data_IF_492681875893
#
_entry.id   IF_492681875893
#
_cell.length_a   1.000
_cell.length_b   1.000
_cell.length_c   1.000
_cell.angle_alpha   90.00
_cell.angle_beta   90.00
_cell.angle_gamma   90.00
#
_symmetry.space_group_name_H-M   'P 1'
#
loop_
_entity.id
_entity.type
_entity.pdbx_description
1 polymer ?
#
# COMPACT_ATOMS: atom_id res chain seq x y z
N UNK A 1 16.83 0.56 -1.32
CA UNK A 1 17.75 0.99 -0.30
C UNK A 1 18.40 2.85 -0.79
N UNK A 2 18.63 3.57 0.28
CA UNK A 2 18.83 4.97 -0.25
C UNK A 2 20.03 5.09 -1.06
N UNK A 3 20.94 4.46 -0.97
CA UNK A 3 22.37 5.15 -2.21
C UNK A 3 21.46 4.41 -3.20
N UNK A 4 20.69 3.38 -3.65
CA UNK A 4 20.42 2.88 -5.05
C UNK A 4 19.41 4.17 -5.34
N UNK A 5 18.90 5.02 -4.81
CA UNK A 5 17.46 6.05 -4.78
C UNK A 5 18.42 7.40 -5.37
N UNK A 6 19.32 7.61 -4.47
CA UNK A 6 20.31 8.82 -4.74
C UNK A 6 21.16 8.25 -6.10
N UNK A 7 21.78 7.02 -6.58
CA UNK A 7 22.12 6.84 -7.66
C UNK A 7 21.61 6.92 -8.80
N UNK A 8 20.33 6.45 -8.77
CA UNK A 8 19.16 6.75 -10.08
C UNK A 8 19.21 8.29 -10.14
N UNK A 9 19.10 9.07 -9.11
CA UNK A 9 18.84 10.41 -9.32
C UNK A 9 20.11 11.20 -9.81
N UNK A 10 21.23 10.61 -9.74
CA UNK A 10 22.27 11.87 -10.37
C UNK A 10 22.65 11.28 -11.62
N UNK A 11 21.95 9.77 -11.77
CA UNK A 11 22.60 9.35 -13.31
C UNK A 11 21.31 9.74 -14.21
N UNK A 12 19.91 10.12 -13.57
CA UNK A 12 18.88 10.71 -14.55
C UNK A 12 18.95 11.72 -15.43
N UNK A 13 18.92 11.67 -16.96
CA UNK A 13 18.88 12.58 -17.84
C UNK A 13 20.16 12.41 -18.77
N UNK A 14 20.97 11.67 -18.62
CA UNK A 14 22.30 10.43 -18.87
C UNK A 14 22.06 9.69 -19.20
N UNK A 15 20.88 8.60 -18.56
CA UNK A 15 20.32 7.35 -18.99
C UNK A 15 18.75 7.19 -18.26
N UNK A 16 18.00 6.97 -19.10
CA UNK A 16 16.65 6.45 -18.28
C UNK A 16 16.35 5.91 -17.53
N UNK A 17 15.43 6.83 -16.43
CA UNK A 17 15.05 5.73 -14.67
C UNK A 17 13.78 5.68 -15.02
N UNK A 18 13.33 4.50 -14.51
CA UNK A 18 11.80 3.92 -14.20
C UNK A 18 11.34 5.24 -12.75
N UNK A 19 11.64 4.85 -11.70
CA UNK A 19 11.55 6.00 -10.74
C UNK A 19 12.58 5.72 -10.06
N UNK A 20 12.31 7.08 -8.61
CA UNK A 20 13.12 6.89 -7.79
C UNK A 20 12.02 6.47 -6.32
N UNK A 21 12.58 5.47 -5.81
CA UNK A 21 11.62 4.68 -5.05
C UNK A 21 11.52 5.55 -4.13
N UNK A 22 10.67 5.51 -3.45
CA UNK A 22 10.66 5.50 -1.49
C UNK A 22 10.86 4.18 -1.03
N UNK A 23 9.98 4.59 0.01
CA UNK A 23 9.66 3.59 0.91
C UNK A 23 8.55 2.44 0.70
N UNK A 24 8.33 1.25 1.00
CA UNK A 24 7.25 1.07 0.27
C UNK A 24 5.86 1.01 1.22
N UNK A 25 4.70 0.49 0.84
CA UNK A 25 3.44 1.38 1.54
C UNK A 25 1.96 0.36 0.93
N UNK A 26 1.65 -0.04 2.34
CA UNK A 26 -0.23 -0.52 2.03
C UNK A 26 -1.12 0.14 2.47
N UNK A 27 -1.97 0.55 2.12
CA UNK A 27 -2.88 1.04 2.32
C UNK A 27 -4.45 0.47 2.65
N UNK A 28 -4.92 -0.48 3.48
CA UNK A 28 -5.85 -1.20 3.78
C UNK A 28 -7.95 -0.38 4.26
N UNK A 29 -8.60 0.08 2.83
CA UNK A 29 -10.02 -0.09 3.92
C UNK A 29 -10.61 -0.83 4.31
N UNK A 30 -11.06 -1.45 5.55
CA UNK A 30 -11.76 -2.41 5.74
C UNK A 30 -13.37 -1.99 6.70
N UNK A 31 -13.91 -2.78 6.62
CA UNK A 31 -15.17 -2.85 7.55
C UNK A 31 -14.71 -4.12 8.52
N UNK A 32 -16.29 -4.52 9.17
CA UNK A 32 -16.34 -5.66 9.90
C UNK A 32 -16.37 -6.70 9.88
N UNK A 33 -17.10 -6.69 8.46
CA UNK A 33 -16.98 -8.20 7.76
C UNK A 33 -15.78 -8.56 7.65
N UNK A 34 -14.42 -8.36 7.28
CA UNK A 34 -13.54 -8.79 7.28
C UNK A 34 -12.70 -9.63 8.52
N UNK A 35 -12.48 -10.31 8.44
CA UNK A 35 -11.52 -10.88 9.61
C UNK A 35 -10.47 -9.88 10.06
N UNK A 36 -10.47 -9.11 11.41
CA UNK A 36 -9.44 -8.41 11.82
C UNK A 36 -8.08 -9.04 11.35
N UNK A 37 -7.81 -10.28 11.86
CA UNK A 37 -6.46 -10.96 11.70
C UNK A 37 -6.28 -11.05 10.21
N UNK A 38 -7.12 -11.19 8.99
CA UNK A 38 -6.66 -10.87 7.77
C UNK A 38 -5.95 -9.98 7.62
N UNK A 39 -6.19 -8.82 8.19
CA UNK A 39 -5.63 -7.12 8.30
C UNK A 39 -4.99 -7.43 8.60
N UNK A 40 -4.49 -7.54 9.64
CA UNK A 40 -3.09 -7.55 10.28
C UNK A 40 -2.27 -8.60 9.90
N UNK A 41 -2.68 -9.41 9.10
CA UNK A 41 -1.58 -10.46 8.49
C UNK A 41 -1.10 -9.41 7.06
N UNK A 42 -1.98 -8.77 6.31
CA UNK A 42 -1.47 -7.99 5.43
C UNK A 42 -0.89 -6.60 6.02
N UNK A 43 -1.39 -6.03 7.20
CA UNK A 43 0.01 -4.84 7.43
C UNK A 43 1.22 -6.03 7.94
N UNK A 44 0.98 -6.63 8.46
CA UNK A 44 2.49 -7.17 8.64
C UNK A 44 3.11 -7.88 7.49
N UNK A 45 2.56 -8.73 6.44
CA UNK A 45 3.33 -8.71 4.93
C UNK A 45 3.81 -7.20 4.89
N UNK A 46 3.56 -6.48 4.71
CA UNK A 46 3.95 -5.18 4.65
C UNK A 46 5.02 -4.75 5.14
N UNK A 47 5.05 -4.67 6.69
CA UNK A 47 5.55 -4.07 7.60
C UNK A 47 7.41 -5.13 7.63
N UNK A 48 6.73 -6.07 7.06
CA UNK A 48 7.95 -7.20 7.29
C UNK A 48 8.98 -6.71 6.58
N UNK A 49 9.04 -5.45 5.33
CA UNK A 49 9.62 -5.75 3.84
C UNK A 49 10.82 -4.80 4.72
N UNK A 50 10.70 -3.79 5.38
CA UNK A 50 11.91 -2.83 5.85
C UNK A 50 11.22 -1.99 6.96
N UNK A 51 12.31 -1.44 7.77
CA UNK A 51 11.59 -0.64 8.99
C UNK A 51 11.27 0.57 8.88
N UNK A 52 11.60 0.84 7.26
CA UNK A 52 10.79 2.44 6.98
C UNK A 52 8.99 2.21 6.11
N UNK A 53 8.93 0.85 6.02
CA UNK A 53 7.57 0.55 5.39
C UNK A 53 6.67 1.09 5.91
N UNK A 54 5.11 1.48 5.41
CA UNK A 54 4.34 2.11 5.97
C UNK A 54 3.03 1.48 5.64
N UNK A 55 2.32 0.88 6.96
CA UNK A 55 1.03 0.09 6.65
C UNK A 55 -0.38 0.87 7.25
N UNK A 56 -1.03 1.12 6.76
CA UNK A 56 -2.06 1.96 7.54
C UNK A 56 -3.26 1.13 7.04
N UNK A 57 -4.42 1.30 8.24
CA UNK A 57 -5.72 0.62 7.82
C UNK A 57 -6.68 1.81 7.87
N UNK A 58 -7.75 2.21 7.44
CA UNK A 58 -8.77 3.27 7.23
C UNK A 58 -9.90 2.39 7.63
N UNK A 59 -10.94 2.64 8.60
CA UNK A 59 -12.40 2.19 8.82
C UNK A 59 -13.19 2.94 9.05
N UNK A 60 -14.18 3.20 8.67
CA UNK A 60 -15.53 3.82 9.74
C UNK A 60 -16.06 3.50 10.41
N UNK A 61 -15.50 2.62 11.40
CA UNK A 61 -15.92 1.42 12.89
C UNK A 61 -14.55 1.34 13.58
N UNK A 62 -15.34 2.56 14.60
CA UNK A 62 -13.75 2.50 15.68
C UNK A 62 -13.61 1.00 16.24
N UNK A 63 -15.04 0.33 16.44
CA UNK A 63 -14.66 -0.71 17.34
C UNK A 63 -13.36 -1.74 16.36
N UNK A 64 -13.64 -1.68 15.11
CA UNK A 64 -13.18 -2.80 14.40
C UNK A 64 -11.64 -2.49 14.36
N UNK A 65 -11.39 -0.99 14.10
CA UNK A 65 -9.95 -0.65 14.51
C UNK A 65 -9.27 -0.82 16.29
N UNK A 66 -10.28 -0.79 17.10
CA UNK A 66 -9.69 -1.64 18.37
C UNK A 66 -9.59 -3.47 18.24
N UNK A 67 -10.38 -3.50 17.59
CA UNK A 67 -10.00 -5.09 17.46
C UNK A 67 -8.94 -5.39 16.52
N UNK A 68 -8.28 -4.84 15.35
CA UNK A 68 -6.91 -5.19 14.64
C UNK A 68 -5.89 -4.05 15.18
N UNK A 69 -6.21 -3.73 16.63
CA UNK A 69 -4.87 -3.23 17.45
C UNK A 69 -4.97 -4.25 18.24
N UNK A 70 -5.79 -5.09 18.84
CA UNK A 70 -5.64 -5.77 19.77
C UNK A 70 -4.92 -7.15 19.55
N UNK A 71 -4.97 -7.86 17.79
CA UNK A 71 -4.75 -8.61 16.94
C UNK A 71 -3.32 -8.04 16.52
N UNK A 72 -2.63 -7.34 16.50
CA UNK A 72 -1.64 -6.65 16.25
C UNK A 72 -0.56 -7.03 17.32
N UNK A 73 -1.00 -6.50 18.76
CA UNK A 73 -0.54 -6.61 20.08
C UNK A 73 -0.51 -8.48 20.45
N UNK A 74 -1.40 -9.10 19.68
CA UNK A 74 -1.48 -10.58 19.95
C UNK A 74 -0.49 -11.28 19.55
N UNK A 75 -0.69 -11.04 18.07
CA UNK A 75 0.15 -11.76 16.23
C UNK A 75 1.35 -11.47 16.62
N UNK A 76 2.01 -10.04 16.97
CA UNK A 76 3.65 -9.76 16.40
C UNK A 76 4.40 -10.57 17.20
N UNK A 77 4.51 -11.02 18.52
CA UNK A 77 5.56 -11.70 19.01
C UNK A 77 5.92 -13.09 18.44
N UNK A 78 5.21 -13.44 17.90
CA UNK A 78 4.75 -14.73 17.08
C UNK A 78 5.60 -14.79 15.32
N UNK A 79 6.19 -13.26 15.28
CA UNK A 79 6.48 -13.21 13.82
C UNK A 79 7.91 -13.31 13.61
N UNK A 80 8.65 -14.08 12.50
CA UNK A 80 9.82 -14.26 12.67
C UNK A 80 10.53 -12.84 12.35
N UNK A 81 9.98 -11.67 11.52
CA UNK A 81 10.72 -10.31 11.96
C UNK A 81 10.27 -9.25 12.45
N UNK A 82 9.71 -10.17 14.01
CA UNK A 82 8.63 -9.42 14.75
C UNK A 82 9.27 -7.44 15.04
N UNK A 83 10.41 -7.59 14.99
CA UNK A 83 11.28 -6.32 15.52
C UNK A 83 11.22 -5.20 14.45
N UNK A 84 11.26 -5.47 13.15
CA UNK A 84 11.43 -5.07 11.87
C UNK A 84 9.80 -4.31 12.24
N UNK A 85 9.07 -5.19 12.09
CA UNK A 85 7.43 -4.86 11.88
C UNK A 85 6.62 -3.87 12.96
N UNK A 86 7.61 -4.16 14.08
CA UNK A 86 7.30 -2.88 14.89
C UNK A 86 7.81 -2.03 15.13
N UNK A 87 9.08 -1.69 14.62
CA UNK A 87 9.77 -0.43 14.01
C UNK A 87 9.13 0.11 12.76
N UNK A 88 8.37 -0.41 11.66
CA UNK A 88 7.69 -0.17 11.04
C UNK A 88 6.20 0.44 11.63
N UNK A 89 5.91 -0.71 12.21
CA UNK A 89 4.33 0.32 12.80
C UNK A 89 4.48 1.55 13.56
N UNK A 90 5.07 1.03 14.64
CA UNK A 90 5.08 2.43 15.72
C UNK A 90 5.55 3.80 14.39
N UNK A 91 6.77 3.68 13.95
CA UNK A 91 6.95 5.33 13.14
C UNK A 91 6.22 5.34 11.85
N UNK A 92 5.50 4.57 11.16
CA UNK A 92 4.77 4.62 10.11
C UNK A 92 3.67 4.10 9.88
N UNK A 93 2.92 2.81 10.54
CA UNK A 93 1.60 2.28 10.72
C UNK A 93 0.85 3.35 11.37
N UNK A 94 -0.50 3.60 10.74
CA UNK A 94 -1.37 3.95 11.54
C UNK A 94 -2.96 3.12 11.07
N UNK A 95 -4.06 3.17 12.57
CA UNK A 95 -5.51 2.95 12.18
C UNK A 95 -5.86 4.49 12.06
N UNK A 96 -6.79 4.25 11.38
CA UNK A 96 -7.38 5.81 10.95
C UNK A 96 -8.94 5.79 11.16
N UNK A 97 -9.27 6.16 11.92
CA UNK A 97 -11.20 6.40 11.86
C UNK A 97 -11.15 7.55 10.84
N UNK A 98 -12.34 7.04 10.27
CA UNK A 98 -13.34 8.24 9.25
C UNK A 98 -15.01 8.00 9.57
N UNK A 99 -15.64 9.18 9.33
CA UNK A 99 -16.69 9.62 9.43
C UNK A 99 -18.04 8.78 8.39
N UNK A 100 -17.36 8.72 7.25
CA UNK A 100 -17.60 8.09 6.04
C UNK A 100 -16.64 7.57 5.16
N UNK A 101 -17.08 6.41 4.35
CA UNK A 101 -16.90 6.27 3.02
C UNK A 101 -16.27 7.43 2.20
N UNK A 102 -17.04 8.27 1.94
CA UNK A 102 -16.55 9.49 0.84
C UNK A 102 -15.04 10.11 2.06
N UNK A 103 -15.17 10.18 3.19
CA UNK A 103 -14.00 10.94 3.25
C UNK A 103 -12.83 9.54 3.75
N UNK A 104 -13.05 8.65 3.59
CA UNK A 104 -12.52 7.68 3.15
C UNK A 104 -11.55 7.23 1.84
N UNK A 105 -12.38 7.71 0.96
CA UNK A 105 -12.03 8.48 0.01
C UNK A 105 -11.02 9.28 -0.79
N UNK A 106 -11.65 10.48 -0.33
CA UNK A 106 -10.78 11.16 0.06
C UNK A 106 -9.42 11.36 0.68
N UNK A 107 -9.19 10.63 1.40
CA UNK A 107 -8.52 10.27 2.28
C UNK A 107 -7.04 9.22 1.42
N UNK A 108 -7.51 8.37 0.79
CA UNK A 108 -6.97 7.88 -0.03
C UNK A 108 -6.36 8.31 -0.95
N UNK A 109 -7.47 8.86 -1.90
CA UNK A 109 -6.97 10.23 -3.17
C UNK A 109 -5.77 10.96 -2.82
N UNK A 110 -5.83 11.51 -1.36
CA UNK A 110 -4.70 12.53 -0.85
C UNK A 110 -3.08 11.73 -0.51
N UNK A 111 -3.44 10.18 0.18
CA UNK A 111 -1.76 9.36 0.64
C UNK A 111 -1.50 9.18 -0.45
N UNK A 112 -2.87 8.66 -1.33
CA UNK A 112 -1.53 7.87 -3.03
C UNK A 112 -1.51 6.87 -2.77
N UNK A 113 -1.66 5.41 -2.16
CA UNK A 113 -0.75 4.75 -2.09
C UNK A 113 -0.02 4.09 -3.10
N UNK A 114 0.86 2.89 -1.98
CA UNK A 114 1.56 2.34 -3.65
C UNK A 114 0.65 0.49 -4.03
N UNK A 115 0.68 0.23 -2.73
CA UNK A 115 -0.59 -0.72 -2.70
C UNK A 115 -2.18 -0.33 -1.98
N UNK A 116 -3.38 -0.72 -2.46
CA UNK A 116 -4.42 -0.23 -1.75
C UNK A 116 -5.30 -1.63 -1.95
N UNK A 117 -5.78 -1.90 -0.73
CA UNK A 117 -6.80 -2.94 -0.37
C UNK A 117 -7.97 -2.14 -0.16
N UNK A 118 -9.07 -2.84 -0.55
CA UNK A 118 -10.51 -2.15 -0.74
C UNK A 118 -11.35 -3.63 0.07
N UNK A 119 -11.15 -3.54 1.37
CA UNK A 119 -11.83 -4.80 1.53
C UNK A 119 -12.95 -4.50 2.65
N UNK A 120 -13.89 -3.77 1.67
CA UNK A 120 -15.37 -3.36 2.03
C UNK A 120 -16.79 -3.97 1.51
N UNK A 121 -17.65 -3.96 1.93
CA UNK A 121 -18.87 -4.56 1.61
C UNK A 121 -19.17 -3.64 0.16
N UNK A 122 -18.75 -2.36 0.12
CA UNK A 122 -19.10 -1.76 -1.17
C UNK A 122 -17.53 -1.20 -2.27
N UNK A 123 -16.44 -2.46 -1.83
CA UNK A 123 -15.31 -2.01 -2.49
C UNK A 123 -14.73 -1.78 -3.76
N UNK A 124 -16.30 -2.77 -4.90
CA UNK A 124 -16.32 -1.91 -6.74
C UNK A 124 -17.10 -0.73 -6.66
N UNK A 125 -17.72 -0.28 -5.89
CA UNK A 125 -18.82 1.03 -6.00
C UNK A 125 -17.33 2.29 -5.72
N UNK A 126 -16.44 1.72 -4.32
CA UNK A 126 -15.69 2.82 -4.05
C UNK A 126 -14.23 3.06 -5.03
N UNK A 127 -14.01 1.83 -5.62
CA UNK A 127 -12.57 1.62 -6.93
C UNK A 127 -12.68 2.71 -7.35
N UNK A 128 -13.86 2.84 -8.25
CA UNK A 128 -14.44 3.83 -9.26
C UNK A 128 -14.22 5.14 -8.68
N UNK A 129 -14.24 5.36 -7.27
CA UNK A 129 -13.75 7.04 -7.10
C UNK A 129 -12.34 7.40 -6.62
N UNK A 130 -11.21 5.92 -6.87
CA UNK A 130 -9.77 6.35 -6.34
C UNK A 130 -9.20 6.90 -7.64
N UNK A 131 -8.74 7.91 -7.48
CA UNK A 131 -8.06 8.86 -8.56
C UNK A 131 -6.30 8.37 -8.33
N UNK A 132 -6.06 7.53 -7.75
CA UNK A 132 -4.65 7.85 -7.32
C UNK A 132 -3.95 6.07 -6.14
N UNK A 133 -3.34 5.60 -7.14
CA UNK A 133 -3.27 4.03 -6.18
C UNK A 133 -1.91 3.73 -7.23
N UNK A 134 -0.90 2.82 -7.01
CA UNK A 134 0.08 2.20 -7.63
C UNK A 134 -0.99 0.85 -8.29
N UNK A 135 -1.41 0.35 -7.35
CA UNK A 135 -2.69 -1.39 -7.48
C UNK A 135 -3.26 -1.29 -6.61
N UNK A 136 -4.67 -1.58 -6.86
CA UNK A 136 -5.80 -1.27 -6.25
C UNK A 136 -6.16 -3.40 -6.47
N UNK A 137 -6.91 -3.58 -4.97
CA UNK A 137 -6.76 -5.30 -4.75
C UNK A 137 -8.18 -4.79 -4.21
N UNK A 138 -9.59 -5.39 -4.91
CA UNK A 138 -10.69 -5.98 -4.65
C UNK A 138 -11.27 -7.01 -3.85
N UNK A 139 -11.67 -6.96 -3.11
CA UNK A 139 -11.79 -8.41 -2.04
C UNK A 139 -11.55 -8.49 -1.03
N UNK A 140 -11.74 -8.88 -0.20
CA UNK A 140 -11.32 -9.47 1.49
C UNK A 140 -10.26 -10.52 0.88
N UNK A 141 -10.06 -11.56 -0.48
CA UNK A 141 -9.69 -12.48 -0.64
C UNK A 141 -8.15 -11.95 -1.60
N UNK A 142 -8.43 -11.10 -2.09
CA UNK A 142 -7.23 -10.16 -2.68
C UNK A 142 -6.25 -9.85 -2.34
N UNK A 143 -5.34 -9.86 -1.54
CA UNK A 143 -4.20 -9.68 -0.78
C UNK A 143 -3.07 -9.27 -1.93
N UNK A 144 -1.90 -8.25 -1.41
CA UNK A 144 -1.17 -7.25 -1.56
C UNK A 144 -0.26 -8.43 -2.39
N UNK A 145 0.05 -9.86 -1.74
CA UNK A 145 0.89 -10.56 -2.00
C UNK A 145 0.56 -11.21 -3.43
N UNK A 146 -0.55 -11.63 -3.38
CA UNK A 146 -0.95 -12.22 -5.07
C UNK A 146 -0.39 -11.51 -5.98
N UNK A 147 -0.60 -10.15 -6.27
CA UNK A 147 0.18 -9.19 -6.84
C UNK A 147 1.57 -9.36 -6.92
N UNK A 148 2.34 -9.37 -6.10
CA UNK A 148 3.61 -9.65 -6.09
C UNK A 148 4.71 -10.28 -6.42
N UNK A 149 3.37 -11.75 -6.94
CA UNK A 149 3.45 -13.11 -7.13
C UNK A 149 3.08 -13.66 -8.75
N UNK A 150 1.79 -13.56 -8.05
CA UNK A 150 1.17 -14.46 -9.84
C UNK A 150 -0.08 -14.20 -9.94
N UNK A 151 -0.55 -12.89 -9.42
CA UNK A 151 -1.87 -12.62 -10.28
C UNK A 151 -1.68 -11.97 -12.10
N UNK A 152 -0.33 -11.09 -12.24
CA UNK A 152 0.16 -10.81 -13.21
C UNK A 152 0.69 -9.29 -13.59
N UNK A 153 -0.08 -8.39 -12.78
CA UNK A 153 0.52 -6.93 -12.80
C UNK A 153 1.73 -6.78 -12.23
N UNK A 154 2.59 -5.43 -12.73
CA UNK A 154 3.92 -5.21 -11.75
C UNK A 154 3.75 -4.83 -10.86
N UNK A 155 4.71 -5.49 -9.82
CA UNK A 155 4.92 -5.07 -8.48
C UNK A 155 6.02 -3.98 -8.39
N UNK A 156 6.35 -3.45 -9.63
CA UNK A 156 7.47 -1.71 -9.38
C UNK A 156 6.41 -1.09 -9.79
N UNK A 157 5.87 -0.44 -8.08
CA UNK A 157 4.78 0.58 -8.22
C UNK A 157 5.67 1.88 -7.57
N UNK A 158 4.75 3.23 -7.79
CA UNK A 158 4.60 4.25 -7.22
C UNK A 158 4.58 4.45 -5.80
N UNK A 159 5.72 4.52 -5.30
CA UNK A 159 5.60 4.79 -3.48
C UNK A 159 5.61 6.08 -3.06
N UNK A 160 5.51 6.52 -1.87
CA UNK A 160 5.60 8.28 -1.17
C UNK A 160 4.55 8.73 -2.05
N UNK A 161 3.32 8.55 -2.15
CA UNK A 161 2.24 9.48 -3.02
C UNK A 161 2.69 9.85 -4.16
N UNK A 162 3.91 9.17 -4.98
CA UNK A 162 4.18 9.48 -6.62
C UNK A 162 2.90 8.55 -7.42
N UNK A 163 1.99 8.16 -7.04
CA UNK A 163 0.63 7.28 -7.62
C UNK A 163 -0.45 8.69 -8.24
N UNK A 164 0.18 9.74 -7.41
CA UNK A 164 -0.51 10.97 -8.02
C UNK A 164 -0.43 11.50 -9.75
N UNK A 165 0.87 11.17 -10.03
CA UNK A 165 1.57 11.40 -11.48
C UNK A 165 2.20 9.72 -11.95
N UNK A 166 2.72 9.45 -11.63
CA UNK A 166 3.71 8.25 -12.11
C UNK A 166 2.58 6.83 -12.00
N UNK A 167 2.83 5.89 -13.03
CA UNK A 167 2.20 4.39 -12.99
C UNK A 167 2.94 3.64 -12.87
N UNK A 168 2.09 2.40 -12.23
CA UNK A 168 3.22 0.92 -12.43
C UNK A 168 3.88 0.70 -13.28
N UNK A 169 5.24 0.25 -13.25
CA UNK A 169 6.03 -0.38 -14.44
C UNK A 169 4.95 -1.38 -15.42
N UNK A 170 5.45 -0.64 -17.05
CA UNK A 170 5.24 -1.65 -17.77
C UNK A 170 5.50 -1.72 -19.03
N UNK A 171 5.19 -2.35 -20.68
CA UNK A 171 5.63 -2.24 -21.52
C UNK A 171 6.28 -0.79 -21.96
N UNK A 172 5.43 0.23 -21.63
CA UNK A 172 5.70 1.58 -22.49
C UNK A 172 6.75 2.28 -21.25
N UNK A 173 7.28 1.81 -20.39
CA UNK A 173 8.59 2.38 -19.84
C UNK A 173 9.94 1.30 -20.29
N UNK A 174 9.76 0.68 -21.66
CA UNK A 174 10.69 0.18 -22.46
C UNK A 174 10.68 0.49 -23.75
N UNK A 175 9.32 1.55 -24.09
CA UNK A 175 9.25 1.88 -25.67
C UNK A 175 9.42 3.75 -25.78
N UNK A 176 9.92 4.07 -26.95
CA UNK A 176 10.18 5.24 -27.36
C UNK A 176 9.50 5.58 -28.12
N UNK A 177 8.44 6.56 -28.08
CA UNK A 177 7.57 7.24 -29.51
C UNK A 177 8.16 8.72 -29.97
N UNK A 178 7.90 8.02 -31.41
CA UNK A 178 8.32 9.64 -32.31
C UNK A 178 6.98 9.86 -33.38
N UNK A 179 7.20 11.21 -33.19
CA UNK A 179 5.90 11.93 -34.12
C UNK A 179 6.65 11.93 -35.53
N UNK A 180 5.18 12.00 -36.56
CA UNK A 180 5.79 12.06 -37.79
C UNK A 180 4.76 13.94 -38.46
#
# INVERSE_FOLDING_TARGET
NAYVAAAKRLVFGKVGIDMIAGPSEVLILADSRVDPKWVVTDMFAQAEHDEDAQAIVISTESHYLDQIEAHIKALLPERPRSEVIRKSLSRRGALIHVESTAQAIDLINRIAPEHLELATQDAEQISKNIRHAGAIFISPFSAEVFGDYCAGPNHVLPTSGTARFSSPLGVYDFQKRSSI
#
